data_IF_519947022155
#
_entry.id   IF_519947022155
#
_cell.length_a   1.000
_cell.length_b   1.000
_cell.length_c   1.000
_cell.angle_alpha   90.00
_cell.angle_beta   90.00
_cell.angle_gamma   90.00
#
_symmetry.space_group_name_H-M   'P 1'
#
loop_
_entity.id
_entity.type
_entity.pdbx_description
1 polymer ?
#
# COMPACT_ATOMS: atom_id res chain seq x y z
N UNK A 1 -19.51 -20.16 28.02
CA UNK A 1 -18.91 -19.41 27.79
C UNK A 1 -17.25 -19.24 26.91
N UNK A 2 -16.97 -19.99 25.91
CA UNK A 2 -15.69 -19.89 26.05
C UNK A 2 -15.23 -18.49 25.59
N UNK A 3 -13.99 -18.48 26.26
CA UNK A 3 -13.34 -16.88 25.76
C UNK A 3 -12.41 -16.94 24.99
N UNK A 4 -13.29 -16.32 24.01
CA UNK A 4 -12.34 -16.56 22.45
C UNK A 4 -10.33 -16.11 22.34
N UNK A 5 -9.73 -16.85 21.54
CA UNK A 5 -8.30 -16.40 21.19
C UNK A 5 -7.98 -15.21 21.19
N UNK A 6 -6.92 -15.13 22.11
CA UNK A 6 -6.70 -13.30 21.45
C UNK A 6 -5.98 -13.77 20.46
N UNK A 7 -6.52 -12.35 19.31
CA UNK A 7 -6.08 -11.95 18.18
C UNK A 7 -4.28 -11.59 18.30
N UNK A 8 -3.79 -12.68 17.30
CA UNK A 8 -2.46 -12.41 17.17
C UNK A 8 -1.99 -11.44 17.31
N UNK A 9 -1.27 -11.00 17.86
CA UNK A 9 -0.47 -9.35 17.97
C UNK A 9 0.30 -9.84 16.41
N UNK A 10 -0.35 -8.58 15.73
CA UNK A 10 0.57 -8.48 14.25
C UNK A 10 1.86 -7.53 14.45
N UNK A 11 2.69 -8.45 14.26
CA UNK A 11 4.10 -8.37 13.83
C UNK A 11 3.84 -6.65 12.86
N UNK A 12 4.52 -5.56 12.99
CA UNK A 12 4.22 -5.14 12.71
C UNK A 12 5.71 -4.55 11.28
N UNK A 13 5.03 -4.45 10.05
CA UNK A 13 5.82 -4.01 9.40
C UNK A 13 7.31 -3.13 9.45
N UNK A 14 8.09 -3.39 9.58
CA UNK A 14 9.29 -2.34 9.95
C UNK A 14 9.97 -1.84 8.07
N UNK A 15 9.16 -0.46 7.96
CA UNK A 15 10.00 0.05 6.95
C UNK A 15 11.19 0.95 7.29
N UNK A 16 11.87 0.31 8.00
CA UNK A 16 13.03 0.75 8.72
C UNK A 16 14.03 0.97 7.69
N UNK A 17 14.10 0.55 6.60
CA UNK A 17 14.87 1.16 5.15
C UNK A 17 15.57 2.72 5.18
N UNK A 18 16.67 2.70 5.81
CA UNK A 18 16.72 4.46 6.44
C UNK A 18 15.84 5.59 5.12
N UNK A 19 14.94 5.93 5.53
CA UNK A 19 14.63 7.40 5.46
C UNK A 19 15.41 8.20 5.53
N UNK A 20 15.72 8.85 4.31
CA UNK A 20 16.53 10.52 4.54
C UNK A 20 15.59 11.52 5.14
N UNK A 21 16.63 12.37 5.25
CA UNK A 21 16.05 13.70 5.22
C UNK A 21 14.35 14.33 5.47
N UNK A 22 14.52 14.00 3.84
CA UNK A 22 13.04 14.78 3.04
C UNK A 22 12.49 13.07 2.58
N UNK A 23 11.29 13.14 3.19
CA UNK A 23 10.04 11.95 2.37
C UNK A 23 9.65 12.36 1.34
N UNK A 24 8.82 13.13 1.56
CA UNK A 24 8.22 14.09 0.52
C UNK A 24 7.78 15.51 1.05
N UNK A 25 8.59 16.31 0.11
CA UNK A 25 8.17 17.97 0.74
C UNK A 25 7.77 18.51 -0.72
N UNK A 26 6.09 18.94 -0.16
CA UNK A 26 5.22 19.75 -1.73
C UNK A 26 5.40 21.03 -1.12
N UNK A 27 5.61 21.26 -2.01
CA UNK A 27 5.74 23.25 -1.91
C UNK A 27 4.70 23.65 -3.35
N UNK A 28 3.73 24.46 -2.54
CA UNK A 28 2.53 25.35 -3.48
C UNK A 28 2.03 24.73 -4.76
N UNK A 29 2.21 23.08 -4.53
CA UNK A 29 1.90 22.15 -5.53
C UNK A 29 0.31 22.51 -5.63
N UNK A 30 0.34 22.41 -7.13
CA UNK A 30 -1.54 22.52 -8.19
C UNK A 30 -1.44 21.42 -9.33
N UNK A 31 -2.88 20.98 -9.54
CA UNK A 31 -3.14 20.47 -10.56
C UNK A 31 -3.95 20.84 -11.07
N UNK A 32 -3.91 20.47 -12.57
CA UNK A 32 -5.22 20.95 -13.56
C UNK A 32 -4.98 19.65 -14.76
N UNK A 33 -6.24 19.09 -14.82
CA UNK A 33 -6.01 18.41 -16.08
C UNK A 33 -6.44 19.48 -17.89
N UNK A 34 -5.55 18.92 -18.56
CA UNK A 34 -5.69 19.44 -20.00
C UNK A 34 -7.17 20.06 -19.99
N UNK A 35 -7.14 22.03 -20.58
CA UNK A 35 -8.14 22.33 -20.39
C UNK A 35 -9.61 22.05 -18.84
N UNK A 36 -9.38 21.71 -18.22
CA UNK A 36 -9.87 21.61 -17.09
C UNK A 36 -9.69 22.38 -15.70
N UNK A 37 -10.49 22.69 -15.35
CA UNK A 37 -10.69 23.62 -13.77
C UNK A 37 -9.02 22.74 -13.14
N UNK A 38 -8.77 23.70 -12.26
CA UNK A 38 -7.95 23.58 -10.88
C UNK A 38 -8.31 22.55 -10.22
N UNK A 39 -7.96 21.04 -9.94
CA UNK A 39 -8.93 19.99 -9.03
C UNK A 39 -8.06 20.51 -7.66
N UNK A 40 -7.04 20.73 -7.79
CA UNK A 40 -6.53 21.63 -6.04
C UNK A 40 -5.25 22.36 -6.08
N UNK A 41 -4.95 23.31 -5.67
CA UNK A 41 -4.10 24.37 -5.76
C UNK A 41 -3.83 24.93 -4.19
N UNK A 42 -2.68 25.11 -3.91
CA UNK A 42 -1.60 25.12 -2.89
C UNK A 42 -1.60 24.75 -1.53
N UNK A 43 -1.05 23.63 -2.39
CA UNK A 43 -1.25 22.29 -1.32
C UNK A 43 0.38 22.18 -0.94
N UNK A 44 0.55 22.82 0.52
CA UNK A 44 2.23 22.68 1.07
C UNK A 44 1.95 21.62 2.01
N UNK A 45 2.97 20.77 2.07
CA UNK A 45 3.32 20.03 3.40
C UNK A 45 4.40 18.93 3.09
N UNK A 46 4.74 18.91 4.58
CA UNK A 46 6.25 18.26 4.45
C UNK A 46 5.86 17.02 5.32
N UNK A 47 6.29 15.97 4.93
CA UNK A 47 5.87 14.56 5.20
C UNK A 47 7.56 13.98 6.25
N UNK A 48 7.14 13.87 7.03
CA UNK A 48 8.11 13.30 8.36
C UNK A 48 7.66 12.10 8.56
N UNK A 49 8.85 11.07 9.26
CA UNK A 49 8.74 9.75 9.86
C UNK A 49 7.47 9.92 10.30
N UNK A 50 7.15 8.51 10.24
CA UNK A 50 6.15 7.79 11.07
C UNK A 50 4.34 8.53 10.98
N UNK A 51 4.51 9.84 10.08
CA UNK A 51 3.36 10.10 9.80
C UNK A 51 1.75 9.17 8.94
N UNK A 52 0.95 9.48 9.46
CA UNK A 52 -0.27 9.12 9.30
C UNK A 52 -1.32 9.93 8.48
N UNK A 53 -1.56 9.99 6.81
CA UNK A 53 -2.48 11.40 6.66
C UNK A 53 -3.39 10.46 6.01
N UNK A 54 -4.43 11.41 6.44
CA UNK A 54 -5.90 10.50 5.45
C UNK A 54 -6.14 11.77 5.28
N UNK A 55 -6.81 11.63 3.48
CA UNK A 55 -6.92 12.59 2.90
C UNK A 55 -8.63 12.34 2.50
N UNK A 56 -9.70 13.27 3.29
CA UNK A 56 -11.15 12.91 2.90
C UNK A 56 -11.77 14.02 2.46
N UNK A 57 -12.74 14.08 1.02
CA UNK A 57 -13.48 14.49 1.06
C UNK A 57 -14.90 13.71 -0.06
N UNK A 58 -15.30 13.86 -1.06
CA UNK A 58 -16.37 13.58 -1.77
C UNK A 58 -15.91 13.37 -2.95
N UNK A 59 -16.62 11.94 -3.46
CA UNK A 59 -16.17 11.38 -4.50
C UNK A 59 -16.11 11.96 -5.73
N UNK A 60 -14.65 12.01 -6.27
CA UNK A 60 -14.53 12.69 -7.57
C UNK A 60 -14.00 14.28 -7.42
N UNK A 61 -13.52 14.72 -5.97
CA UNK A 61 -13.08 15.89 -6.20
C UNK A 61 -11.41 15.70 -5.94
N UNK A 62 -10.96 14.79 -6.41
CA UNK A 62 -9.09 14.61 -6.80
C UNK A 62 -8.63 14.09 -5.89
N UNK A 63 -9.01 13.13 -5.27
CA UNK A 63 -8.22 12.36 -4.10
C UNK A 63 -7.30 11.60 -4.64
N UNK A 64 -7.73 10.39 -5.46
CA UNK A 64 -6.71 10.04 -6.49
C UNK A 64 -5.85 10.37 -7.16
N UNK A 65 -6.03 11.43 -7.76
CA UNK A 65 -5.20 12.46 -8.42
C UNK A 65 -4.00 12.99 -7.75
N UNK A 66 -4.24 13.73 -6.24
CA UNK A 66 -3.25 14.03 -5.63
C UNK A 66 -2.65 12.55 -5.34
N UNK A 67 -2.98 11.56 -4.96
CA UNK A 67 -2.25 10.41 -4.58
C UNK A 67 -1.25 9.93 -5.43
N UNK A 68 -1.64 10.44 -7.10
CA UNK A 68 -1.25 10.19 -8.06
C UNK A 68 0.06 11.26 -8.53
N UNK A 69 0.01 12.13 -7.86
CA UNK A 69 0.80 13.40 -7.70
C UNK A 69 2.04 13.25 -6.72
N UNK A 70 1.30 12.85 -5.91
CA UNK A 70 2.36 12.57 -4.65
C UNK A 70 2.99 11.77 -5.08
N UNK A 71 2.43 10.53 -5.52
CA UNK A 71 3.42 9.52 -5.94
C UNK A 71 4.53 9.19 -6.85
N UNK A 72 4.35 10.43 -7.70
CA UNK A 72 5.15 11.00 -8.75
C UNK A 72 4.82 10.71 -9.93
N UNK A 73 3.32 9.86 -10.81
CA UNK A 73 2.46 9.38 -11.57
C UNK A 73 2.44 10.62 -12.52
N UNK A 74 2.11 11.39 -11.70
CA UNK A 74 1.52 12.67 -12.55
C UNK A 74 2.12 14.14 -11.82
N UNK A 75 2.38 14.47 -12.82
CA UNK A 75 3.46 15.57 -12.48
C UNK A 75 2.57 16.97 -12.44
N UNK A 76 2.89 17.76 -11.26
CA UNK A 76 1.79 18.83 -10.88
C UNK A 76 2.09 19.89 -12.19
N UNK A 77 0.79 21.07 -12.23
CA UNK A 77 0.72 22.10 -12.94
C UNK A 77 1.31 22.98 -12.46
N UNK A 78 1.90 23.30 -11.20
CA UNK A 78 2.58 24.44 -10.54
C UNK A 78 3.11 23.89 -9.18
N UNK A 79 4.10 24.57 -9.01
CA UNK A 79 4.57 23.90 -7.44
C UNK A 79 5.79 23.22 -7.48
N UNK A 80 6.20 22.77 -6.34
CA UNK A 80 7.49 21.56 -6.47
C UNK A 80 7.10 20.53 -5.36
N UNK A 81 6.95 19.27 -6.22
CA UNK A 81 6.69 18.39 -5.42
C UNK A 81 8.62 17.29 -5.43
N UNK A 82 8.84 17.06 -4.25
CA UNK A 82 10.40 16.64 -3.98
C UNK A 82 10.35 15.19 -3.51
N UNK A 83 10.96 14.14 -3.81
CA UNK A 83 10.58 12.84 -2.90
C UNK A 83 12.02 12.51 -3.08
N UNK A 84 12.19 12.14 -1.82
CA UNK A 84 13.74 11.65 -1.08
C UNK A 84 14.26 10.49 -2.19
N UNK A 85 15.04 10.58 -2.15
CA UNK A 85 16.33 9.55 -3.12
C UNK A 85 15.94 8.48 -2.15
N UNK A 86 15.46 8.19 -1.30
CA UNK A 86 15.67 6.36 -0.39
C UNK A 86 14.36 5.99 -0.33
N UNK A 87 13.57 7.19 -0.90
CA UNK A 87 11.65 6.59 -0.58
C UNK A 87 11.43 5.75 -1.66
N UNK A 88 10.58 4.48 -1.32
CA UNK A 88 9.99 3.47 -1.91
C UNK A 88 8.95 3.49 -1.73
N UNK A 89 7.55 3.77 -2.72
CA UNK A 89 6.72 4.14 -2.46
C UNK A 89 5.63 3.09 -3.07
N UNK A 90 4.92 2.40 -2.17
CA UNK A 90 4.00 1.14 -2.03
C UNK A 90 2.69 1.91 -2.62
N UNK A 91 1.71 1.62 -3.55
CA UNK A 91 0.76 2.43 -3.89
C UNK A 91 -0.27 1.20 -4.54
N UNK A 92 -1.21 1.27 -3.46
CA UNK A 92 -2.32 0.78 -3.87
C UNK A 92 -3.72 1.23 -4.54
N UNK A 93 -3.78 1.19 -5.19
CA UNK A 93 -4.97 1.46 -6.67
C UNK A 93 -5.98 0.82 -6.58
N UNK A 94 -7.39 1.06 -6.42
CA UNK A 94 -8.55 0.34 -7.23
C UNK A 94 -8.39 -0.63 -7.93
N UNK A 95 -7.38 -0.39 -9.32
CA UNK A 95 -7.56 -1.26 -10.17
C UNK A 95 -6.25 -2.19 -9.80
N UNK A 96 -6.61 -3.69 -9.87
CA UNK A 96 -6.04 -4.75 -9.50
C UNK A 96 -4.89 -4.86 -10.99
N UNK A 97 -3.51 -5.05 -10.39
CA UNK A 97 -3.16 -5.35 -11.75
C UNK A 97 -2.96 -6.71 -12.41
N UNK A 98 -3.01 -7.37 -12.88
CA UNK A 98 -2.88 -8.53 -14.13
C UNK A 98 -2.08 -9.18 -13.21
N UNK A 99 -3.07 -10.54 -12.75
CA UNK A 99 -1.93 -11.68 -12.03
C UNK A 99 -1.88 -12.59 -13.29
N UNK A 100 -0.88 -13.28 -13.23
CA UNK A 100 -0.94 -14.64 -13.94
C UNK A 100 -1.84 -15.78 -13.06
N UNK A 101 -3.14 -15.77 -13.77
CA UNK A 101 -3.85 -16.60 -12.82
C UNK A 101 -3.78 -18.09 -13.07
N UNK A 102 -2.90 -18.93 -13.72
CA UNK A 102 -2.20 -20.12 -13.86
C UNK A 102 -1.23 -20.91 -12.71
N UNK A 103 -0.30 -19.01 -12.00
CA UNK A 103 0.55 -19.36 -10.98
C UNK A 103 -0.39 -19.71 -9.87
N UNK A 104 0.35 -20.15 -8.67
CA UNK A 104 -0.29 -20.67 -7.24
C UNK A 104 -0.08 -19.02 -6.47
N UNK A 105 -1.02 -19.05 -5.65
CA UNK A 105 -0.82 -18.02 -4.62
C UNK A 105 0.51 -17.56 -3.69
N UNK A 106 1.06 -18.74 -3.50
CA UNK A 106 2.32 -18.81 -2.58
C UNK A 106 3.61 -18.39 -4.09
N UNK A 107 3.30 -18.98 -5.33
CA UNK A 107 4.43 -19.12 -5.36
C UNK A 107 4.20 -17.49 -6.42
N UNK A 108 3.32 -16.49 -6.35
CA UNK A 108 2.99 -15.19 -7.28
C UNK A 108 3.63 -14.42 -5.62
N UNK A 109 3.98 -14.97 -4.84
CA UNK A 109 4.35 -13.86 -3.42
C UNK A 109 5.88 -13.89 -3.38
N UNK A 110 6.29 -15.20 -3.65
CA UNK A 110 7.63 -15.94 -3.34
C UNK A 110 8.74 -15.26 -4.81
N UNK A 111 7.74 -15.08 -6.09
CA UNK A 111 8.68 -13.76 -7.17
C UNK A 111 8.94 -12.83 -6.71
N UNK A 112 8.14 -11.88 -5.56
CA UNK A 112 9.03 -10.75 -4.94
C UNK A 112 9.71 -10.80 -3.93
N UNK A 113 9.69 -12.26 -3.23
CA UNK A 113 10.66 -12.53 -2.02
C UNK A 113 10.30 -14.06 -1.38
N UNK A 114 10.76 -14.47 -0.95
CA UNK A 114 10.87 -15.36 0.35
C UNK A 114 10.86 -15.31 1.47
N UNK A 115 11.00 -13.89 2.29
CA UNK A 115 10.96 -13.50 3.07
C UNK A 115 11.03 -11.60 3.33
N UNK A 116 9.96 -11.53 3.91
CA UNK A 116 10.40 -9.40 4.48
C UNK A 116 10.72 -9.25 6.30
N UNK A 117 11.37 -8.64 6.05
CA UNK A 117 12.29 -8.45 7.12
C UNK A 117 11.46 -7.38 8.25
N UNK A 118 10.81 -7.55 9.56
CA UNK A 118 9.90 -7.24 10.47
C UNK A 118 10.81 -5.85 10.80
N UNK A 119 10.59 -4.88 11.94
CA UNK A 119 11.43 -3.69 12.60
C UNK A 119 12.48 -4.58 13.98
N UNK A 120 11.87 -5.40 14.01
CA UNK A 120 12.56 -6.14 14.95
C UNK A 120 13.91 -6.59 14.37
N UNK A 121 13.61 -6.54 13.09
CA UNK A 121 15.15 -7.10 11.82
C UNK A 121 14.89 -8.86 11.73
N UNK A 122 13.85 -9.65 12.26
CA UNK A 122 12.85 -10.97 11.99
C UNK A 122 12.84 -10.84 10.52
N UNK A 123 12.99 -12.05 10.20
CA UNK A 123 12.72 -13.06 9.06
C UNK A 123 11.34 -13.20 8.72
N UNK A 124 9.99 -12.75 8.22
CA UNK A 124 8.50 -13.21 7.60
C UNK A 124 9.02 -13.92 6.77
N UNK A 125 8.35 -15.73 6.47
CA UNK A 125 8.75 -15.77 5.72
C UNK A 125 7.34 -15.90 4.38
N UNK A 126 7.33 -15.77 3.24
CA UNK A 126 6.05 -15.63 2.29
C UNK A 126 4.80 -16.19 2.99
N UNK A 127 5.04 -17.43 3.68
CA UNK A 127 3.93 -18.66 3.64
C UNK A 127 3.49 -17.72 5.13
N UNK A 128 4.01 -17.42 6.22
CA UNK A 128 3.28 -16.77 7.56
C UNK A 128 2.96 -15.31 7.07
N UNK A 129 2.99 -14.75 6.15
CA UNK A 129 2.56 -13.24 5.79
C UNK A 129 1.65 -13.64 5.43
N UNK A 130 1.09 -14.67 4.52
CA UNK A 130 -0.26 -15.01 3.41
C UNK A 130 -0.87 -15.18 4.99
N UNK A 131 -0.78 -16.03 5.97
CA UNK A 131 -1.11 -16.49 7.22
C UNK A 131 -2.01 -15.34 7.48
N UNK A 132 -1.19 -14.43 7.84
CA UNK A 132 -1.44 -13.00 8.42
C UNK A 132 -2.41 -12.12 7.78
N UNK A 133 -2.82 -12.76 6.08
CA UNK A 133 -3.37 -12.19 5.07
C UNK A 133 -4.70 -13.11 4.86
N UNK A 134 -4.99 -13.62 6.10
CA UNK A 134 -6.09 -14.63 6.04
C UNK A 134 -6.19 -15.90 4.80
N UNK A 135 -4.58 -16.40 3.84
CA UNK A 135 -4.70 -17.02 2.92
C UNK A 135 -4.13 -18.24 3.98
N UNK A 136 -4.98 -19.01 4.14
CA UNK A 136 -5.00 -20.63 4.60
C UNK A 136 -3.93 -21.17 3.70
N UNK A 137 -3.62 -22.66 4.95
CA UNK A 137 -2.80 -23.65 3.73
C UNK A 137 -3.03 -24.00 2.39
N UNK A 138 -4.69 -24.32 2.32
CA UNK A 138 -5.08 -24.58 1.46
C UNK A 138 -4.80 -23.92 0.35
N UNK A 139 -5.29 -22.13 0.59
CA UNK A 139 -5.37 -21.40 -0.22
C UNK A 139 -4.29 -21.22 -1.37
N UNK A 140 -2.77 -20.96 -0.11
CA UNK A 140 -1.86 -20.97 -0.40
C UNK A 140 -1.34 -21.30 -1.61
N UNK A 141 -1.64 -22.62 -2.05
CA UNK A 141 -1.64 -23.57 -3.13
C UNK A 141 -2.67 -23.72 -3.92
N UNK A 142 -3.38 -22.93 -3.77
CA UNK A 142 -4.80 -22.25 -5.00
C UNK A 142 -4.06 -22.04 -5.71
N UNK A 143 -4.96 -21.82 -7.55
CA UNK A 143 -3.97 -21.13 -8.58
C UNK A 143 -5.01 -19.61 -7.78
N UNK A 144 -4.80 -18.94 -8.62
CA UNK A 144 -4.79 -17.49 -8.13
C UNK A 144 -6.41 -17.21 -9.22
N UNK A 145 -6.60 -17.84 -10.51
CA UNK A 145 -8.07 -17.81 -10.72
C UNK A 145 -8.97 -18.07 -9.88
N UNK A 146 -8.87 -18.75 -9.26
CA UNK A 146 -9.93 -18.98 -8.20
C UNK A 146 -10.10 -19.03 -7.15
N UNK A 147 -9.68 -17.07 -7.15
CA UNK A 147 -9.17 -16.40 -5.85
C UNK A 147 -11.09 -15.33 -5.99
N UNK A 148 -11.28 -15.36 -5.01
CA UNK A 148 -12.54 -14.50 -5.12
C UNK A 148 -11.69 -12.64 -5.57
N UNK A 149 -12.86 -11.73 -5.83
CA UNK A 149 -12.25 -10.40 -5.86
C UNK A 149 -11.27 -10.01 -4.73
N UNK A 150 -12.26 -9.73 -3.52
CA UNK A 150 -11.07 -9.83 -2.55
C UNK A 150 -10.40 -10.13 -1.76
N UNK A 151 -10.21 -11.30 -2.04
CA UNK A 151 -8.52 -12.43 -1.91
C UNK A 151 -7.91 -11.71 -2.96
N UNK A 152 -7.84 -10.96 -4.05
CA UNK A 152 -7.23 -10.98 -5.23
C UNK A 152 -6.48 -9.64 -4.72
N UNK A 153 -7.48 -8.85 -4.08
CA UNK A 153 -7.14 -7.58 -3.30
C UNK A 153 -5.97 -7.40 -2.19
N UNK A 154 -6.21 -8.59 -1.28
CA UNK A 154 -5.25 -8.65 -0.26
C UNK A 154 -4.30 -9.39 -0.60
N UNK A 155 -4.12 -10.21 -2.00
CA UNK A 155 -2.64 -10.94 -2.32
C UNK A 155 -2.26 -10.02 -3.17
N UNK A 156 -2.69 -8.56 -3.97
CA UNK A 156 -2.24 -7.21 -4.16
C UNK A 156 -1.50 -6.72 -2.97
N UNK A 157 -2.39 -6.34 -1.92
CA UNK A 157 -1.54 -5.53 -0.91
C UNK A 157 -0.22 -6.28 -0.44
N UNK A 158 -0.48 -7.91 -0.30
CA UNK A 158 0.78 -8.56 0.11
C UNK A 158 1.94 -8.63 -1.07
N UNK A 159 1.90 -8.36 -2.01
CA UNK A 159 3.08 -8.34 -3.08
C UNK A 159 3.35 -6.96 -3.17
N UNK A 160 2.81 -5.48 -2.76
CA UNK A 160 3.36 -4.85 -1.92
C UNK A 160 3.87 -4.57 -0.94
N UNK A 161 3.62 -5.06 0.01
CA UNK A 161 4.13 -5.31 1.37
C UNK A 161 5.81 -6.18 0.88
N UNK A 162 6.12 -7.32 -0.08
CA UNK A 162 6.67 -8.21 -0.08
C UNK A 162 7.94 -7.05 -0.88
N UNK A 163 7.71 -6.09 -1.55
CA UNK A 163 8.76 -4.90 -2.28
C UNK A 163 9.16 -4.15 -0.80
N UNK A 164 8.80 -4.05 0.47
CA UNK A 164 9.51 -3.42 1.36
C UNK A 164 9.30 -2.13 1.23
N UNK A 165 7.97 -1.48 0.86
CA UNK A 165 7.72 0.00 0.69
C UNK A 165 8.25 0.91 1.88
N UNK A 166 8.87 2.10 1.95
CA UNK A 166 8.83 2.90 3.20
C UNK A 166 7.73 3.91 3.13
N UNK A 167 7.15 4.46 1.96
CA UNK A 167 5.78 4.77 2.14
C UNK A 167 4.36 4.24 1.26
N UNK A 168 3.66 4.05 1.92
CA UNK A 168 2.89 3.32 1.97
C UNK A 168 1.56 4.29 0.99
N UNK A 169 0.64 4.43 0.35
CA UNK A 169 -0.28 5.41 -0.57
C UNK A 169 -1.55 4.32 -0.86
N UNK A 170 -2.41 4.67 0.00
CA UNK A 170 -3.90 3.72 -0.02
C UNK A 170 -5.22 4.40 -0.90
N UNK A 171 -5.50 4.06 -1.64
CA UNK A 171 -6.35 4.70 -2.59
C UNK A 171 -7.80 4.16 -2.18
N UNK A 172 -8.61 4.76 -1.65
CA UNK A 172 -9.99 3.98 -1.30
C UNK A 172 -9.87 2.72 -0.73
N UNK A 173 -8.82 2.28 0.42
CA UNK A 173 -8.65 1.14 0.71
C UNK A 173 -10.01 0.50 1.39
N UNK A 174 -11.02 1.14 2.23
CA UNK A 174 -11.99 0.58 3.05
C UNK A 174 -12.92 0.30 2.00
N UNK A 175 -12.94 0.58 0.76
CA UNK A 175 -14.04 -0.22 -0.17
C UNK A 175 -14.01 -1.50 -0.72
N UNK A 176 -12.51 -1.61 -0.24
CA UNK A 176 -11.71 -2.99 -1.27
C UNK A 176 -11.32 -4.29 -0.36
N UNK A 177 -10.96 -3.56 1.23
CA UNK A 177 -10.29 -4.58 1.90
C UNK A 177 -11.21 -4.77 3.45
N UNK A 178 -11.29 -6.19 3.86
CA UNK A 178 -12.20 -6.44 5.12
C UNK A 178 -11.00 -5.39 6.42
N UNK A 179 -12.44 -5.02 7.58
CA UNK A 179 -11.34 -4.63 8.92
C UNK A 179 -10.29 -5.34 8.99
N UNK A 180 -10.14 -6.49 8.99
CA UNK A 180 -9.23 -8.00 8.89
C UNK A 180 -8.03 -7.33 8.71
N UNK A 181 -8.01 -7.74 7.15
CA UNK A 181 -6.78 -6.88 6.35
C UNK A 181 -5.98 -5.57 6.96
N UNK A 182 -6.91 -4.90 7.24
CA UNK A 182 -6.65 -3.06 7.30
C UNK A 182 -5.61 -3.30 8.49
N UNK A 183 -6.09 -4.13 9.39
CA UNK A 183 -5.54 -4.29 11.34
C UNK A 183 -4.13 -4.52 10.29
N UNK A 184 -4.11 -5.38 9.95
CA UNK A 184 -2.49 -5.89 9.32
C UNK A 184 -1.54 -4.55 8.91
N UNK A 185 -2.25 -3.64 8.67
CA UNK A 185 -1.10 -2.49 8.19
C UNK A 185 -1.21 -1.08 9.39
N UNK A 186 -2.07 -1.30 10.81
CA UNK A 186 -1.80 -0.51 11.62
C UNK A 186 -0.51 -1.06 12.91
#
# INVERSE_FOLDING_TARGET
>A
IEAGKPLHEVEMFDTSVRLGKTILDIDDVAFSYPQGQPLFQHVTYHVVKHDRIGIIGENGVGKSTLLNVLAGRLQPTAGTLTIGQTVRIGFFTQQLPQFDESMRVIDYVQEHGHFVTNQFGQRISATRLLDQFLFTDDMQYTYIEKLSGGERRRLYLLRLLMDQPNVLMLDEPTNDLDIPTLTVLE
#
